data_IF_015614525508
#
_entry.id   IF_015614525508
#
_cell.length_a   1.000
_cell.length_b   1.000
_cell.length_c   1.000
_cell.angle_alpha   90.00
_cell.angle_beta   90.00
_cell.angle_gamma   90.00
#
_symmetry.space_group_name_H-M   'P 1'
#
loop_
_entity.id
_entity.type
_entity.pdbx_description
1 polymer ?
#
# COMPACT_ATOMS: atom_id res chain seq x y z
N UNK A 1 -56.93 -13.64 46.37
CA UNK A 1 -56.42 -13.88 44.83
C UNK A 1 -56.24 -12.89 44.05
N UNK A 2 -55.35 -11.62 44.51
CA UNK A 2 -55.83 -10.44 43.97
C UNK A 2 -53.96 -9.92 44.40
N UNK A 3 -53.17 -10.44 44.80
CA UNK A 3 -51.71 -9.74 44.71
C UNK A 3 -50.70 -10.17 43.60
N UNK A 4 -51.19 -10.53 42.03
CA UNK A 4 -50.29 -10.65 41.01
C UNK A 4 -50.14 -9.74 40.26
N UNK A 5 -51.11 -9.07 39.92
CA UNK A 5 -51.41 -8.18 38.90
C UNK A 5 -50.85 -6.94 38.57
N UNK A 6 -50.24 -6.12 39.60
CA UNK A 6 -49.48 -4.94 39.67
C UNK A 6 -48.31 -5.43 39.14
N UNK A 7 -47.50 -6.07 39.38
CA UNK A 7 -46.23 -6.74 38.78
C UNK A 7 -46.30 -6.96 37.46
N UNK A 8 -47.48 -7.34 36.80
CA UNK A 8 -47.93 -8.17 35.19
C UNK A 8 -47.44 -6.50 34.60
N UNK A 9 -48.12 -5.51 35.53
CA UNK A 9 -48.47 -4.09 34.87
C UNK A 9 -47.33 -3.70 34.62
N UNK A 10 -46.33 -3.96 35.56
CA UNK A 10 -45.14 -2.93 35.47
C UNK A 10 -44.02 -3.36 34.62
N UNK A 11 -44.12 -4.81 34.26
CA UNK A 11 -43.28 -5.62 33.43
C UNK A 11 -43.55 -5.45 32.41
N UNK A 12 -45.25 -5.00 31.60
CA UNK A 12 -45.64 -4.87 30.64
C UNK A 12 -45.07 -3.42 30.25
N UNK A 13 -45.29 -2.28 31.13
CA UNK A 13 -44.54 -1.18 30.45
C UNK A 13 -43.62 -0.98 30.59
N UNK A 14 -42.59 -1.69 31.13
CA UNK A 14 -41.47 -1.57 31.32
C UNK A 14 -40.79 -2.18 29.50
N UNK A 15 -41.46 -3.47 29.83
CA UNK A 15 -41.07 -3.93 27.80
C UNK A 15 -41.67 -2.60 26.70
N UNK A 16 -42.88 -1.90 26.84
CA UNK A 16 -43.33 -1.03 26.52
C UNK A 16 -42.05 -0.09 25.95
N UNK A 17 -41.46 0.16 26.76
CA UNK A 17 -40.29 1.49 27.28
C UNK A 17 -38.83 1.18 26.49
N UNK A 18 -39.01 -0.07 26.52
CA UNK A 18 -37.91 -0.89 25.77
C UNK A 18 -37.69 -0.82 24.58
N UNK A 19 -39.25 -0.99 23.92
CA UNK A 19 -39.29 -1.01 22.39
C UNK A 19 -39.30 0.27 21.64
N UNK A 20 -40.08 1.32 22.88
CA UNK A 20 -40.47 2.50 22.08
C UNK A 20 -38.60 3.19 21.80
N UNK A 21 -37.31 3.02 22.83
CA UNK A 21 -36.14 3.11 22.82
C UNK A 21 -35.58 2.76 21.62
N UNK A 22 -35.63 0.97 21.81
CA UNK A 22 -35.07 0.73 20.24
C UNK A 22 -35.96 0.88 18.86
N UNK A 23 -37.15 1.30 18.96
CA UNK A 23 -37.78 2.05 17.82
C UNK A 23 -37.15 3.35 17.61
N UNK A 24 -36.80 3.72 18.62
CA UNK A 24 -36.39 5.45 18.22
C UNK A 24 -34.94 5.48 18.34
N UNK A 25 -34.20 4.11 18.78
CA UNK A 25 -32.85 4.24 18.12
C UNK A 25 -32.81 3.76 16.82
N UNK A 26 -33.56 2.86 16.54
CA UNK A 26 -33.65 2.37 15.08
C UNK A 26 -34.02 3.63 14.37
N UNK A 27 -34.58 4.63 14.17
CA UNK A 27 -34.97 5.44 13.47
C UNK A 27 -33.95 6.77 13.52
N UNK A 28 -32.91 7.02 14.47
CA UNK A 28 -32.12 7.72 14.41
C UNK A 28 -30.83 7.71 13.72
N UNK A 29 -30.66 6.12 13.44
CA UNK A 29 -29.52 5.41 12.62
C UNK A 29 -29.71 6.02 10.92
N UNK A 30 -30.88 6.20 11.00
CA UNK A 30 -30.71 6.83 9.33
C UNK A 30 -30.38 8.05 9.02
N UNK A 31 -29.32 7.80 9.31
CA UNK A 31 -28.14 8.91 8.77
C UNK A 31 -27.54 7.97 7.68
N UNK A 32 -28.22 8.11 6.04
CA UNK A 32 -28.47 7.04 4.67
C UNK A 32 -26.79 6.81 4.36
N UNK A 33 -26.24 5.98 4.79
CA UNK A 33 -25.39 5.38 3.60
C UNK A 33 -26.03 4.80 2.78
N UNK A 34 -25.85 5.22 1.90
CA UNK A 34 -25.84 4.82 0.56
C UNK A 34 -24.88 4.04 0.13
N UNK A 35 -25.51 2.60 0.41
CA UNK A 35 -24.99 1.33 0.22
C UNK A 35 -25.27 1.27 -1.50
N UNK A 36 -24.16 1.45 -2.24
CA UNK A 36 -23.89 0.92 -3.39
C UNK A 36 -23.67 -0.05 -3.76
N UNK A 37 -24.41 -1.50 -3.38
CA UNK A 37 -24.55 -2.69 -4.00
C UNK A 37 -24.85 -2.99 -4.99
N UNK A 38 -24.44 -3.68 -5.88
CA UNK A 38 -24.70 -3.90 -7.26
C UNK A 38 -24.38 -5.39 -6.97
N UNK A 39 -26.12 -6.11 -7.07
CA UNK A 39 -26.15 -7.43 -6.61
C UNK A 39 -26.46 -8.26 -8.41
N UNK A 40 -25.90 -8.21 -9.23
CA UNK A 40 -25.94 -9.34 -9.89
C UNK A 40 -24.90 -8.87 -11.67
N UNK A 41 -23.97 -10.11 -11.67
CA UNK A 41 -22.65 -9.97 -12.35
C UNK A 41 -23.45 -11.38 -13.99
N UNK A 42 -23.53 -10.94 -14.80
CA UNK A 42 -23.90 -11.23 -16.09
C UNK A 42 -22.91 -10.57 -16.79
N UNK A 43 -22.41 -11.33 -17.81
CA UNK A 43 -21.06 -10.85 -18.41
C UNK A 43 -19.99 -9.97 -18.32
N UNK A 44 -19.14 -10.54 -17.69
CA UNK A 44 -17.39 -10.46 -17.94
C UNK A 44 -16.87 -10.65 -19.10
N UNK A 45 -17.13 -9.76 -20.14
CA UNK A 45 -15.87 -10.07 -21.28
C UNK A 45 -14.49 -10.21 -20.76
N UNK A 46 -13.65 -10.08 -21.65
CA UNK A 46 -12.08 -10.36 -21.35
C UNK A 46 -11.95 -8.86 -22.08
N UNK A 47 -11.06 -8.43 -21.38
CA UNK A 47 -10.79 -6.74 -21.17
C UNK A 47 -9.84 -6.70 -21.55
N UNK A 48 -9.46 -6.10 -22.69
CA UNK A 48 -8.18 -5.49 -23.42
C UNK A 48 -8.33 -4.22 -22.69
N UNK A 49 -6.80 -3.87 -22.23
CA UNK A 49 -7.13 -2.05 -21.90
C UNK A 49 -6.72 -1.24 -23.01
N UNK A 50 -7.83 -1.13 -23.93
CA UNK A 50 -8.21 -0.40 -25.28
C UNK A 50 -7.50 1.01 -25.42
N UNK A 51 -8.41 1.08 -24.30
CA UNK A 51 -8.22 3.39 -24.16
C UNK A 51 -7.25 3.93 -23.24
N UNK A 52 -6.83 4.83 -23.08
CA UNK A 52 -5.69 5.33 -22.93
C UNK A 52 -6.55 6.07 -21.15
N UNK A 53 -5.89 6.34 -19.95
CA UNK A 53 -6.43 6.71 -19.22
C UNK A 53 -7.49 8.57 -19.41
N UNK A 54 -7.33 8.83 -20.05
CA UNK A 54 -7.47 9.87 -20.48
C UNK A 54 -8.79 9.80 -21.31
N UNK A 55 -9.41 8.92 -22.23
CA UNK A 55 -10.74 8.44 -22.25
C UNK A 55 -11.25 8.10 -21.31
N UNK A 56 -10.85 7.34 -20.26
CA UNK A 56 -11.68 6.78 -19.27
C UNK A 56 -12.10 8.09 -18.57
N UNK A 57 -11.06 9.13 -17.89
CA UNK A 57 -11.24 10.36 -17.14
C UNK A 57 -12.26 10.98 -17.97
N UNK A 58 -12.68 11.17 -19.36
CA UNK A 58 -13.77 11.86 -20.22
C UNK A 58 -14.89 11.14 -19.74
N UNK A 59 -15.06 9.94 -20.55
CA UNK A 59 -16.03 9.49 -21.18
C UNK A 59 -16.95 8.37 -19.37
N UNK A 60 -16.02 7.87 -19.02
CA UNK A 60 -16.43 6.68 -17.66
C UNK A 60 -16.30 8.03 -16.35
N UNK A 61 -15.27 8.68 -16.04
CA UNK A 61 -15.38 9.23 -14.86
C UNK A 61 -16.09 10.70 -15.05
N UNK A 62 -16.25 11.27 -16.41
CA UNK A 62 -16.95 12.42 -16.58
C UNK A 62 -16.20 13.76 -16.25
N UNK A 63 -14.80 13.97 -15.88
CA UNK A 63 -13.89 14.61 -15.55
C UNK A 63 -13.45 15.43 -17.23
N UNK A 64 -14.01 17.00 -16.80
CA UNK A 64 -13.23 17.90 -17.68
C UNK A 64 -11.69 18.04 -18.00
N UNK A 65 -11.37 17.86 -19.15
CA UNK A 65 -9.46 18.26 -19.18
C UNK A 65 -9.02 18.59 -18.27
N UNK A 66 -7.53 18.54 -17.75
CA UNK A 66 -7.33 19.13 -16.77
C UNK A 66 -7.85 19.35 -15.80
N UNK A 67 -9.06 18.92 -14.78
CA UNK A 67 -9.08 18.46 -13.93
C UNK A 67 -8.40 18.12 -12.85
N UNK A 68 -7.66 18.26 -11.78
CA UNK A 68 -7.18 17.43 -10.88
C UNK A 68 -8.10 16.29 -10.42
N UNK A 69 -7.56 15.01 -10.27
CA UNK A 69 -8.17 13.80 -9.86
C UNK A 69 -8.07 14.15 -8.11
N UNK A 70 -9.43 13.48 -7.07
CA UNK A 70 -8.94 14.07 -6.21
C UNK A 70 -9.88 12.68 -5.76
N UNK A 71 -9.67 11.92 -4.17
CA UNK A 71 -9.95 10.40 -4.11
C UNK A 71 -11.38 11.00 -3.45
N UNK A 72 -11.67 12.11 -2.59
CA UNK A 72 -12.44 12.83 -2.07
C UNK A 72 -14.25 12.22 -3.39
N UNK A 73 -13.59 12.63 -4.61
CA UNK A 73 -14.30 12.07 -5.89
C UNK A 73 -14.85 10.85 -5.89
N UNK A 74 -14.20 9.73 -5.42
CA UNK A 74 -14.37 8.62 -6.31
C UNK A 74 -16.13 8.38 -6.17
N UNK A 75 -16.57 8.36 -5.66
CA UNK A 75 -17.95 8.08 -5.26
C UNK A 75 -18.77 8.89 -6.39
N UNK A 76 -18.40 9.23 -6.61
CA UNK A 76 -18.92 10.42 -7.95
C UNK A 76 -18.09 9.70 -9.42
N UNK A 77 -17.30 9.32 -9.14
CA UNK A 77 -16.66 9.02 -10.64
C UNK A 77 -16.98 7.48 -11.04
N UNK A 78 -17.18 6.90 -9.85
CA UNK A 78 -18.24 5.17 -9.81
C UNK A 78 -19.60 5.31 -10.24
N UNK A 79 -20.11 6.37 -9.86
CA UNK A 79 -22.01 6.71 -10.03
C UNK A 79 -21.86 7.02 -11.64
N UNK A 80 -20.83 7.92 -12.34
CA UNK A 80 -21.04 8.24 -13.15
C UNK A 80 -20.54 6.94 -14.17
N UNK A 81 -19.91 6.10 -14.04
CA UNK A 81 -19.43 5.15 -14.98
C UNK A 81 -20.48 4.27 -14.53
N UNK A 82 -20.48 3.68 -13.53
CA UNK A 82 -22.30 2.76 -13.59
C UNK A 82 -23.17 3.06 -14.24
N UNK A 83 -23.66 4.46 -14.48
CA UNK A 83 -25.08 5.26 -14.73
C UNK A 83 -24.43 5.62 -16.40
N UNK A 84 -23.36 5.50 -16.82
CA UNK A 84 -22.86 5.76 -18.32
C UNK A 84 -23.40 4.35 -19.09
N UNK A 85 -23.79 5.59 -20.36
CA UNK A 85 -24.44 4.72 -22.10
C UNK A 85 -23.20 3.83 -22.19
N UNK A 86 -22.17 3.85 -22.27
CA UNK A 86 -20.82 3.20 -22.80
C UNK A 86 -20.80 1.77 -21.64
N UNK A 87 -20.83 0.58 -22.44
CA UNK A 87 -20.59 -0.53 -21.99
C UNK A 87 -19.29 -0.37 -20.73
N UNK A 88 -17.88 -0.27 -21.96
CA UNK A 88 -16.55 0.18 -21.02
C UNK A 88 -16.63 0.25 -20.03
N UNK A 89 -17.48 1.53 -19.51
CA UNK A 89 -17.41 2.55 -18.27
C UNK A 89 -18.48 1.75 -17.17
N UNK A 90 -19.44 0.92 -17.64
CA UNK A 90 -20.58 0.24 -16.79
C UNK A 90 -19.41 -1.41 -16.38
N UNK A 91 -18.82 -1.58 -17.05
CA UNK A 91 -17.87 -2.65 -16.67
C UNK A 91 -16.42 -2.64 -16.09
N UNK A 92 -16.16 -1.51 -16.21
CA UNK A 92 -15.11 -0.65 -15.04
C UNK A 92 -16.01 -0.64 -13.75
N UNK A 93 -16.69 -0.08 -13.63
CA UNK A 93 -17.95 0.23 -12.92
C UNK A 93 -18.04 -1.90 -11.84
N UNK A 94 -18.38 -2.26 -12.81
CA UNK A 94 -18.63 -3.74 -12.21
C UNK A 94 -17.51 -4.66 -11.53
N UNK A 95 -15.98 -4.23 -12.16
CA UNK A 95 -14.67 -4.64 -11.55
C UNK A 95 -14.54 -3.64 -10.76
N UNK A 96 -14.60 -2.87 -10.98
CA UNK A 96 -14.12 -1.70 -9.26
C UNK A 96 -15.15 -2.68 -7.78
N UNK A 97 -16.16 -2.46 -8.23
CA UNK A 97 -17.13 -2.82 -7.32
C UNK A 97 -17.24 -4.26 -6.65
N UNK A 98 -16.38 -5.27 -7.87
CA UNK A 98 -16.18 -6.46 -7.44
C UNK A 98 -14.95 -6.78 -6.16
N UNK A 99 -13.90 -5.67 -6.49
CA UNK A 99 -12.57 -5.24 -5.73
C UNK A 99 -12.80 -5.48 -4.37
N UNK A 100 -13.06 -3.97 -5.11
CA UNK A 100 -13.21 -2.66 -3.50
C UNK A 100 -15.22 -2.86 -3.29
N UNK A 101 -15.06 -2.31 -2.03
CA UNK A 101 -16.17 -1.23 -1.40
C UNK A 101 -15.74 -0.04 -0.57
N UNK A 102 -16.95 0.90 -1.41
CA UNK A 102 -16.57 2.36 -1.16
C UNK A 102 -17.54 2.79 -0.26
N UNK A 103 -17.08 3.93 0.44
CA UNK A 103 -18.34 4.00 1.42
C UNK A 103 -18.09 5.73 1.63
N UNK A 104 -19.24 6.88 1.99
CA UNK A 104 -18.46 7.72 1.73
C UNK A 104 -19.22 8.45 3.58
N UNK A 105 -18.79 8.53 4.47
CA UNK A 105 -19.02 9.28 5.62
C UNK A 105 -18.72 10.70 6.51
N UNK A 106 -19.26 10.96 7.09
CA UNK A 106 -19.15 12.03 7.66
C UNK A 106 -18.65 12.21 9.28
N UNK A 107 -17.74 12.91 9.85
CA UNK A 107 -17.36 12.88 10.64
C UNK A 107 -17.50 14.43 11.34
N UNK A 108 -19.09 14.31 12.43
CA UNK A 108 -19.36 15.49 12.67
C UNK A 108 -18.52 16.16 14.04
N UNK A 109 -18.38 17.06 14.47
CA UNK A 109 -17.91 18.19 15.22
C UNK A 109 -18.49 19.09 15.47
N UNK A 110 -18.58 19.14 17.03
CA UNK A 110 -19.35 20.57 18.28
C UNK A 110 -18.29 20.92 19.05
N UNK A 111 -17.74 22.61 18.10
CA UNK A 111 -16.23 22.65 18.74
C UNK A 111 -17.40 24.11 19.55
N UNK A 112 -16.31 23.98 21.38
CA UNK A 112 -16.64 25.71 21.84
C UNK A 112 -15.99 26.58 21.48
N UNK A 113 -16.75 28.11 21.61
CA UNK A 113 -15.86 29.03 20.86
C UNK A 113 -14.63 29.16 21.84
N UNK A 114 -13.95 28.49 23.12
CA UNK A 114 -12.81 28.50 23.04
C UNK A 114 -11.62 27.70 22.74
N UNK A 115 -12.16 26.13 22.12
CA UNK A 115 -11.90 25.21 21.24
C UNK A 115 -11.68 25.83 19.99
N UNK A 116 -13.01 26.53 18.99
CA UNK A 116 -12.63 26.99 17.95
C UNK A 116 -11.23 27.90 17.98
N UNK A 117 -11.11 28.90 18.91
CA UNK A 117 -9.67 29.57 18.44
C UNK A 117 -8.61 28.95 18.74
N UNK A 118 -8.64 27.99 19.09
CA UNK A 118 -7.21 27.17 19.43
C UNK A 118 -7.17 26.34 17.77
N UNK A 119 -8.13 25.91 17.35
CA UNK A 119 -8.18 25.08 15.68
C UNK A 119 -7.99 26.35 14.81
N UNK A 120 -8.33 27.41 15.20
CA UNK A 120 -8.07 28.66 13.88
C UNK A 120 -6.68 28.88 14.16
N UNK A 121 -6.29 28.73 15.23
CA UNK A 121 -4.59 29.03 14.92
C UNK A 121 -3.71 27.66 14.42
N UNK A 122 -4.29 27.00 14.62
CA UNK A 122 -3.80 25.72 14.18
C UNK A 122 -4.00 25.39 12.16
N UNK A 123 -5.10 26.15 12.12
CA UNK A 123 -5.73 25.89 10.66
C UNK A 123 -5.21 27.33 10.10
N UNK A 124 -3.79 27.88 10.35
CA UNK A 124 -3.94 29.25 10.05
C UNK A 124 -5.28 30.49 9.55
N UNK A 125 -5.88 30.10 10.95
CA UNK A 125 -7.08 30.91 10.28
C UNK A 125 -7.68 30.93 8.93
N UNK A 126 -7.62 29.45 8.18
CA UNK A 126 -8.45 29.16 7.06
C UNK A 126 -9.45 29.16 7.21
N UNK A 127 -10.57 29.84 6.59
CA UNK A 127 -11.93 29.54 7.42
C UNK A 127 -12.59 28.45 6.43
N UNK A 128 -12.27 28.09 4.95
CA UNK A 128 -12.64 26.51 3.97
C UNK A 128 -12.27 25.30 5.51
N UNK A 129 -11.12 25.61 5.52
CA UNK A 129 -10.47 24.33 6.75
C UNK A 129 -11.11 24.21 8.26
N UNK A 130 -11.85 25.36 8.39
CA UNK A 130 -12.78 25.75 9.75
C UNK A 130 -13.88 25.01 9.53
N UNK A 131 -14.92 25.28 8.56
CA UNK A 131 -15.99 24.53 7.96
C UNK A 131 -16.11 23.36 8.09
N UNK A 132 -14.53 22.64 7.44
CA UNK A 132 -14.51 21.77 7.28
C UNK A 132 -14.00 20.88 7.78
N UNK A 133 -13.72 21.40 8.84
CA UNK A 133 -13.06 20.99 10.13
C UNK A 133 -14.67 20.36 11.38
N UNK A 134 -16.00 20.86 10.86
CA UNK A 134 -16.76 20.64 12.01
C UNK A 134 -17.75 19.51 11.03
N UNK A 135 -17.74 18.98 10.05
CA UNK A 135 -18.15 18.28 9.22
C UNK A 135 -16.93 18.02 8.09
N UNK A 136 -16.29 16.72 8.86
CA UNK A 136 -15.06 15.87 7.90
C UNK A 136 -16.04 14.67 6.86
N UNK A 137 -15.25 15.24 5.55
CA UNK A 137 -15.57 14.08 4.80
C UNK A 137 -14.72 13.12 4.84
N UNK A 138 -14.96 11.28 4.87
CA UNK A 138 -13.98 10.59 5.19
C UNK A 138 -14.59 9.70 3.81
N UNK A 139 -13.85 9.07 3.00
CA UNK A 139 -13.56 8.23 2.64
C UNK A 139 -13.01 6.55 2.62
N UNK A 140 -14.00 5.55 2.90
CA UNK A 140 -13.27 4.55 3.14
C UNK A 140 -13.11 3.45 1.82
N UNK A 141 -12.07 2.99 1.84
CA UNK A 141 -11.60 1.79 0.73
C UNK A 141 -11.54 0.45 1.11
N UNK A 142 -12.60 -0.25 1.21
CA UNK A 142 -12.18 -1.84 1.31
C UNK A 142 -11.89 -2.47 0.20
N UNK A 143 -10.90 -3.47 0.20
CA UNK A 143 -10.54 -4.66 -0.52
C UNK A 143 -11.15 -5.54 -0.31
N UNK A 144 -12.57 -6.26 -1.10
CA UNK A 144 -13.26 -7.56 -0.42
C UNK A 144 -12.25 -9.00 -0.21
N UNK A 145 -10.99 -8.72 -1.30
CA UNK A 145 -10.33 -10.19 -1.17
C UNK A 145 -9.09 -10.24 -0.11
N UNK A 146 -8.69 -9.35 -0.24
CA UNK A 146 -7.01 -8.78 0.74
C UNK A 146 -7.83 -8.46 2.16
N UNK A 147 -9.09 -7.77 2.51
CA UNK A 147 -9.12 -7.41 4.04
C UNK A 147 -8.35 -6.25 3.95
N UNK A 148 -7.33 -5.31 2.89
CA UNK A 148 -6.91 -4.34 3.28
C UNK A 148 -7.54 -2.99 3.23
N UNK A 149 -8.05 -1.59 4.20
CA UNK A 149 -8.78 -1.27 4.82
C UNK A 149 -8.17 0.16 4.33
N UNK A 150 -8.18 1.46 3.91
CA UNK A 150 -7.96 2.59 4.28
C UNK A 150 -9.25 3.44 4.15
N UNK A 151 -9.19 4.32 5.13
CA UNK A 151 -9.99 5.78 5.29
C UNK A 151 -9.04 7.10 4.93
N UNK A 152 -9.68 7.83 3.60
CA UNK A 152 -8.78 8.95 3.65
C UNK A 152 -9.88 10.57 4.01
N UNK A 153 -8.98 10.74 5.24
CA UNK A 153 -9.48 11.89 5.83
C UNK A 153 -8.47 13.42 5.86
N UNK A 154 -8.86 13.92 4.37
CA UNK A 154 -7.65 14.89 4.37
C UNK A 154 -7.67 15.95 5.60
N UNK A 155 -8.57 16.23 6.66
CA UNK A 155 -8.55 17.23 7.94
C UNK A 155 -6.96 16.49 8.90
N UNK A 156 -7.05 14.60 8.68
CA UNK A 156 -5.73 14.42 9.18
C UNK A 156 -4.70 14.98 8.66
N UNK A 157 -4.37 15.52 7.13
CA UNK A 157 -3.23 16.42 7.01
C UNK A 157 -2.85 17.69 7.44
N UNK A 158 -3.91 17.83 8.35
CA UNK A 158 -3.91 19.50 8.76
C UNK A 158 -3.48 19.37 10.69
N UNK A 159 -2.86 18.39 11.12
CA UNK A 159 -2.74 17.80 12.58
C UNK A 159 -1.64 18.58 12.60
N UNK A 160 -1.90 19.40 13.91
CA UNK A 160 -0.07 20.34 14.49
C UNK A 160 0.42 18.74 14.52
N UNK A 161 1.89 18.91 13.69
CA UNK A 161 2.99 18.37 13.79
C UNK A 161 3.99 18.72 14.55
N UNK A 162 4.94 18.02 15.28
CA UNK A 162 6.04 18.91 15.92
C UNK A 162 7.41 18.82 15.05
N UNK A 163 8.03 19.96 14.81
CA UNK A 163 9.32 19.96 13.77
C UNK A 163 10.12 19.57 14.15
N UNK A 164 11.27 19.08 13.78
CA UNK A 164 12.22 18.63 14.32
C UNK A 164 13.43 20.38 13.49
N UNK A 165 14.10 20.27 14.70
CA UNK A 165 15.20 21.54 14.30
C UNK A 165 16.11 21.03 13.19
N UNK A 166 16.53 19.54 13.28
CA UNK A 166 17.75 18.78 12.51
C UNK A 166 17.07 18.44 11.27
N UNK A 167 17.95 19.37 10.23
CA UNK A 167 17.66 18.36 8.71
C UNK A 167 17.23 17.25 8.90
N UNK A 168 17.03 16.71 7.66
CA UNK A 168 16.47 14.54 7.83
C UNK A 168 17.96 14.73 6.58
N UNK A 169 17.92 15.12 5.38
CA UNK A 169 19.47 14.86 5.72
C UNK A 169 20.51 15.11 5.92
N UNK A 170 21.28 15.85 6.73
CA UNK A 170 22.45 15.86 7.58
C UNK A 170 22.61 14.83 8.94
N UNK A 171 21.51 14.58 9.29
CA UNK A 171 21.09 13.21 10.23
C UNK A 171 21.05 12.09 9.24
N UNK A 172 20.70 11.35 8.22
CA UNK A 172 21.31 10.65 7.60
C UNK A 172 22.50 10.44 7.09
N UNK A 173 23.43 11.79 6.52
CA UNK A 173 24.06 11.46 6.49
C UNK A 173 25.19 11.20 7.27
N UNK A 174 25.41 12.11 8.54
CA UNK A 174 25.83 11.13 9.65
C UNK A 174 25.97 10.19 9.94
N UNK A 175 24.23 9.57 9.76
CA UNK A 175 24.22 7.85 10.63
C UNK A 175 25.13 6.98 9.70
N UNK A 176 25.20 7.18 7.92
CA UNK A 176 25.71 6.69 7.03
C UNK A 176 27.42 6.89 7.09
N UNK A 177 28.22 7.70 7.78
CA UNK A 177 29.47 7.95 7.95
C UNK A 177 29.60 7.61 9.01
N UNK A 178 29.23 7.62 10.36
CA UNK A 178 29.37 6.64 11.45
C UNK A 178 29.43 5.57 11.30
N UNK A 179 28.34 4.82 10.61
CA UNK A 179 28.26 3.25 10.63
C UNK A 179 29.03 2.47 9.25
N UNK A 180 29.67 3.86 8.84
CA UNK A 180 30.91 2.84 7.53
C UNK A 180 31.84 2.52 8.47
N UNK A 181 32.57 2.93 9.20
CA UNK A 181 33.48 3.15 10.00
C UNK A 181 34.12 1.35 10.68
N UNK A 182 32.96 0.82 11.06
CA UNK A 182 32.63 -0.24 11.92
C UNK A 182 31.80 -1.52 11.02
N UNK A 183 31.58 -1.05 9.56
CA UNK A 183 31.04 -1.91 8.99
C UNK A 183 31.38 -3.34 8.72
N UNK A 184 30.56 -4.50 9.33
CA UNK A 184 31.12 -5.64 8.83
C UNK A 184 31.07 -6.54 7.32
N UNK A 185 29.86 -5.35 6.78
CA UNK A 185 29.67 -5.66 4.71
C UNK A 185 30.57 -5.24 3.97
N UNK A 186 31.72 -3.83 4.65
CA UNK A 186 32.38 -2.82 3.76
C UNK A 186 33.26 -4.04 3.63
N UNK A 187 33.86 -3.66 2.22
CA UNK A 187 35.26 -4.52 1.43
C UNK A 187 35.84 -5.38 1.90
N UNK A 188 36.57 -5.70 2.31
CA UNK A 188 36.48 -7.55 2.47
C UNK A 188 36.37 -7.91 3.79
N UNK A 189 36.18 -7.16 4.68
CA UNK A 189 35.30 -7.70 6.35
C UNK A 189 33.81 -8.66 5.81
N UNK A 190 33.20 -8.87 5.06
CA UNK A 190 32.34 -9.23 4.70
C UNK A 190 32.75 -11.17 4.85
N UNK A 191 33.83 -11.53 4.14
CA UNK A 191 34.46 -12.89 3.95
C UNK A 191 34.63 -13.33 5.74
N UNK A 192 34.74 -12.72 6.72
CA UNK A 192 34.91 -13.06 7.81
C UNK A 192 34.21 -12.77 8.82
N UNK A 193 33.64 -11.46 8.58
CA UNK A 193 32.33 -10.88 9.68
C UNK A 193 31.27 -11.24 9.11
N UNK A 194 30.83 -12.23 8.62
CA UNK A 194 29.36 -12.80 7.63
C UNK A 194 29.58 -14.51 7.74
N UNK A 195 28.14 -14.68 8.17
CA UNK A 195 28.32 -16.07 8.05
C UNK A 195 27.71 -16.61 6.15
N UNK A 196 27.84 -17.98 5.64
CA UNK A 196 27.86 -18.30 4.66
C UNK A 196 26.93 -19.24 4.90
N UNK A 197 25.66 -19.59 3.69
CA UNK A 197 24.71 -20.24 3.76
C UNK A 197 25.45 -21.69 3.34
N UNK A 198 24.68 -22.90 3.28
CA UNK A 198 25.19 -24.40 2.89
C UNK A 198 25.44 -24.68 1.54
N UNK A 199 24.37 -23.72 0.62
CA UNK A 199 25.11 -23.36 -1.20
C UNK A 199 26.36 -22.58 -1.46
N UNK A 200 27.11 -22.08 -0.01
CA UNK A 200 28.09 -21.42 -0.40
C UNK A 200 27.47 -19.52 -0.20
N UNK A 201 28.54 -18.80 -0.36
CA UNK A 201 28.15 -17.52 -0.55
C UNK A 201 28.65 -17.39 -2.64
N UNK A 202 27.05 -16.40 -2.97
CA UNK A 202 27.25 -16.57 -4.28
C UNK A 202 27.66 -14.79 -4.20
N UNK A 203 28.23 -14.84 -5.44
CA UNK A 203 28.90 -13.15 -5.71
C UNK A 203 28.48 -12.53 -6.83
N UNK A 204 27.93 -11.65 -7.12
CA UNK A 204 28.01 -11.01 -8.68
C UNK A 204 28.89 -9.82 -8.07
N UNK A 205 29.32 -9.17 -9.57
CA UNK A 205 30.18 -7.35 -9.47
C UNK A 205 29.41 -6.65 -8.57
N UNK A 206 28.52 -6.08 -8.37
CA UNK A 206 28.31 -5.21 -6.71
C UNK A 206 27.41 -6.00 -6.09
N UNK A 207 27.24 -7.17 -5.66
CA UNK A 207 26.11 -7.65 -4.59
C UNK A 207 26.85 -9.09 -4.34
N UNK A 208 26.66 -9.38 -3.46
CA UNK A 208 26.72 -11.22 -2.96
C UNK A 208 25.69 -11.15 -1.43
N UNK A 209 25.91 -12.61 -1.11
CA UNK A 209 24.71 -13.32 0.15
C UNK A 209 25.37 -13.31 1.09
N UNK A 210 24.70 -13.21 1.77
CA UNK A 210 25.31 -13.43 3.61
C UNK A 210 24.22 -14.21 4.04
N UNK A 211 24.43 -15.48 4.66
CA UNK A 211 23.48 -16.02 5.59
C UNK A 211 23.34 -15.09 6.77
N UNK A 212 21.77 -15.20 7.33
CA UNK A 212 21.21 -14.04 8.17
C UNK A 212 21.42 -15.22 9.23
N UNK A 213 22.42 -14.55 10.44
CA UNK A 213 23.05 -15.69 11.35
C UNK A 213 21.82 -15.70 12.33
N UNK A 214 20.94 -15.00 12.37
CA UNK A 214 19.47 -15.25 13.33
C UNK A 214 18.42 -15.39 12.09
N UNK A 215 18.47 -16.56 11.41
CA UNK A 215 17.21 -17.09 10.85
C UNK A 215 16.16 -16.92 11.38
N UNK A 216 14.94 -16.72 10.55
CA UNK A 216 13.46 -16.69 11.16
C UNK A 216 13.15 -17.68 10.60
N UNK A 217 13.69 -18.63 9.21
CA UNK A 217 13.03 -19.56 8.58
C UNK A 217 14.45 -20.42 8.27
N UNK A 218 14.16 -21.50 7.47
CA UNK A 218 15.27 -22.04 7.21
C UNK A 218 16.12 -21.91 5.74
N UNK A 219 15.56 -21.57 4.67
CA UNK A 219 15.90 -20.35 3.97
C UNK A 219 15.51 -18.87 4.21
N UNK A 220 16.82 -18.21 4.82
CA UNK A 220 16.82 -17.21 4.67
C UNK A 220 18.43 -16.29 5.02
N UNK A 221 18.61 -15.58 3.56
CA UNK A 221 20.09 -15.00 3.29
C UNK A 221 19.62 -13.68 3.50
N UNK A 222 21.05 -12.53 3.38
CA UNK A 222 21.33 -11.18 3.17
C UNK A 222 21.52 -11.73 2.06
N UNK A 223 21.22 -10.12 1.13
CA UNK A 223 21.58 -9.92 -0.26
C UNK A 223 22.00 -8.47 0.12
N UNK A 224 23.24 -8.72 -0.12
CA UNK A 224 24.25 -7.42 0.21
C UNK A 224 24.94 -6.99 -0.75
N UNK A 225 24.82 -5.34 -0.92
CA UNK A 225 25.37 -4.38 -1.71
C UNK A 225 26.71 -4.61 -1.63
N UNK A 226 27.66 -3.87 -2.44
CA UNK A 226 29.04 -3.27 -1.81
C UNK A 226 29.01 -2.17 -1.83
N UNK A 227 28.04 -1.58 -2.16
CA UNK A 227 27.81 0.08 -1.51
C UNK A 227 26.91 0.16 -0.48
N UNK A 228 27.69 0.81 0.73
CA UNK A 228 27.34 1.20 1.82
C UNK A 228 26.75 1.84 1.77
N UNK A 229 26.16 2.99 0.71
CA UNK A 229 25.41 3.74 1.07
C UNK A 229 23.51 3.59 0.53
N UNK A 230 22.58 2.90 1.52
CA UNK A 230 21.41 2.46 0.86
C UNK A 230 20.45 3.55 0.49
N UNK A 231 20.78 4.65 0.22
CA UNK A 231 20.11 6.09 -0.62
C UNK A 231 20.26 6.23 -1.59
N UNK A 232 21.44 5.75 -1.67
CA UNK A 232 22.08 6.22 -3.26
C UNK A 232 22.80 4.84 -4.16
N UNK A 233 21.49 4.50 -4.31
CA UNK A 233 21.90 3.02 -5.41
C UNK A 233 21.72 3.93 -6.46
N UNK A 234 22.43 2.63 -7.42
CA UNK A 234 22.56 2.53 -9.13
C UNK A 234 21.42 2.24 -9.40
N UNK A 235 20.86 2.45 -10.58
CA UNK A 235 19.80 1.36 -11.30
C UNK A 235 20.85 -0.37 -11.38
N UNK A 236 21.92 -0.26 -11.70
CA UNK A 236 22.91 -1.05 -11.86
C UNK A 236 23.52 -1.93 -10.89
N UNK A 237 23.25 -1.59 -9.47
CA UNK A 237 23.15 -2.33 -7.83
C UNK A 237 21.81 -2.65 -7.61
N UNK A 238 20.71 -1.78 -7.83
CA UNK A 238 19.52 -2.16 -7.56
C UNK A 238 19.34 -3.77 -8.35
N UNK A 239 19.83 -3.50 -9.66
CA UNK A 239 19.51 -4.69 -10.62
C UNK A 239 20.52 -5.91 -10.61
N UNK A 240 21.37 -6.12 -10.12
CA UNK A 240 22.46 -6.97 -9.86
C UNK A 240 22.36 -7.42 -8.36
N UNK A 241 21.46 -6.95 -7.89
CA UNK A 241 21.18 -7.10 -5.91
C UNK A 241 19.80 -8.35 -6.24
N UNK A 242 19.16 -7.77 -6.95
CA UNK A 242 18.02 -8.47 -7.74
C UNK A 242 17.96 -9.85 -8.68
N UNK A 243 19.06 -9.94 -9.14
CA UNK A 243 19.26 -10.85 -9.99
C UNK A 243 19.90 -12.30 -9.32
N UNK A 244 21.31 -11.72 -8.42
CA UNK A 244 21.72 -12.41 -7.42
C UNK A 244 20.53 -12.89 -6.46
N UNK A 245 19.75 -12.54 -5.89
CA UNK A 245 18.34 -12.46 -4.92
C UNK A 245 17.84 -13.50 -6.13
N UNK A 246 17.52 -13.78 -7.20
CA UNK A 246 16.54 -15.05 -8.06
C UNK A 246 17.46 -16.12 -8.09
N UNK A 247 18.94 -15.76 -8.54
CA UNK A 247 20.34 -17.23 -8.57
C UNK A 247 20.27 -17.68 -7.01
N UNK A 248 20.03 -16.84 -6.12
CA UNK A 248 19.71 -17.78 -4.67
C UNK A 248 18.89 -18.55 -4.23
N UNK A 249 17.15 -18.10 -4.81
CA UNK A 249 16.26 -18.81 -4.91
C UNK A 249 16.42 -20.01 -5.72
N UNK A 250 16.67 -19.95 -6.92
CA UNK A 250 16.62 -21.01 -7.60
C UNK A 250 17.84 -22.41 -7.43
N UNK A 251 18.92 -21.73 -6.82
CA UNK A 251 19.89 -22.68 -5.71
C UNK A 251 18.80 -23.59 -4.75
N UNK A 252 18.59 -22.72 -3.95
CA UNK A 252 17.95 -23.05 -2.70
C UNK A 252 16.71 -24.11 -2.91
N UNK A 253 15.52 -23.75 -3.84
CA UNK A 253 14.78 -24.91 -4.70
C UNK A 253 15.16 -25.87 -4.75
N UNK A 254 16.81 -25.42 -5.61
CA UNK A 254 16.74 -26.79 -6.44
C UNK A 254 17.29 -28.02 -5.66
N UNK A 255 17.85 -27.44 -3.98
CA UNK A 255 18.55 -28.53 -3.04
C UNK A 255 16.63 -28.70 -2.36
N UNK A 256 15.96 -28.37 -1.95
CA UNK A 256 14.58 -28.52 -1.29
C UNK A 256 13.32 -28.12 -2.75
N UNK A 257 13.29 -29.01 -3.43
CA UNK A 257 12.02 -28.61 -3.84
C UNK A 257 10.69 -28.33 -3.03
N UNK A 258 10.31 -28.06 -1.79
CA UNK A 258 9.31 -28.26 -1.26
C UNK A 258 9.35 -26.75 -0.46
N UNK A 259 10.28 -26.10 -0.79
CA UNK A 259 10.05 -24.33 -0.57
C UNK A 259 9.94 -23.64 -1.62
N UNK A 260 9.12 -23.00 -2.26
CA UNK A 260 8.26 -22.63 -3.13
C UNK A 260 8.15 -21.28 -3.29
N UNK A 261 8.08 -20.36 -1.98
CA UNK A 261 7.43 -18.92 -2.27
C UNK A 261 8.73 -17.96 -2.12
N UNK A 262 9.07 -17.54 -2.81
CA UNK A 262 9.83 -16.57 -2.84
C UNK A 262 9.57 -15.12 -2.23
N UNK A 263 10.32 -14.29 -1.31
CA UNK A 263 10.16 -13.09 -1.18
C UNK A 263 11.56 -12.64 -0.50
N UNK A 264 11.32 -11.38 -0.50
CA UNK A 264 12.69 -10.19 0.01
C UNK A 264 11.96 -9.16 0.80
N UNK A 265 12.69 -8.65 1.81
CA UNK A 265 12.33 -7.76 2.36
C UNK A 265 13.70 -6.30 2.48
N UNK A 266 13.39 -5.08 2.81
CA UNK A 266 14.16 -4.36 2.82
C UNK A 266 13.41 -3.14 3.68
N UNK A 267 14.74 -2.86 4.87
CA UNK A 267 14.57 -1.60 5.51
C UNK A 267 15.83 -0.88 5.13
N UNK A 268 15.28 0.34 5.11
CA UNK A 268 16.43 1.62 5.28
C UNK A 268 16.08 2.63 6.17
N UNK A 269 17.43 2.59 6.68
CA UNK A 269 17.47 3.54 7.95
C UNK A 269 17.09 2.98 9.01
N UNK A 270 17.14 3.55 10.57
CA UNK A 270 16.32 2.66 12.12
C UNK A 270 15.03 2.98 11.91
N UNK A 271 14.67 4.08 11.29
CA UNK A 271 13.29 4.70 11.40
C UNK A 271 12.61 3.37 10.81
N UNK A 272 12.87 2.53 10.05
CA UNK A 272 11.99 1.69 9.21
C UNK A 272 12.12 0.20 9.71
N UNK A 273 13.24 0.28 11.22
CA UNK A 273 13.68 -1.17 11.50
C UNK A 273 14.88 -1.87 11.37
N UNK A 274 15.90 -1.02 10.12
CA UNK A 274 17.15 -1.20 9.76
C UNK A 274 18.14 -1.60 11.15
N UNK A 275 18.21 -2.82 11.40
CA UNK A 275 19.79 -3.18 12.47
C UNK A 275 21.12 -3.01 12.06
N UNK A 276 20.97 -2.69 10.00
CA UNK A 276 22.77 -2.40 9.23
C UNK A 276 22.31 -1.28 8.75
N UNK A 277 22.48 -0.51 9.00
CA UNK A 277 22.88 1.10 7.57
C UNK A 277 23.51 0.58 6.45
N UNK A 278 24.09 -0.13 6.39
CA UNK A 278 24.58 -0.75 4.97
C UNK A 278 23.28 -1.61 3.89
N UNK A 279 23.08 -0.93 2.73
CA UNK A 279 22.30 -1.49 2.10
C UNK A 279 22.17 -3.09 2.18
N UNK A 280 21.03 -3.51 2.24
CA UNK A 280 20.74 -5.09 2.12
C UNK A 280 19.51 -5.68 2.28
N UNK A 281 19.32 -6.13 1.38
CA UNK A 281 17.95 -6.99 1.19
C UNK A 281 18.38 -8.53 2.26
N UNK A 282 16.88 -8.60 2.69
CA UNK A 282 16.67 -9.95 3.24
C UNK A 282 15.68 -11.00 2.42
N UNK A 283 16.22 -11.99 2.16
CA UNK A 283 15.55 -13.00 0.68
C UNK A 283 15.13 -14.15 1.79
N UNK A 284 13.94 -14.57 1.66
CA UNK A 284 13.54 -15.84 2.23
C UNK A 284 12.73 -17.10 1.33
N UNK A 285 12.83 -18.13 0.88
CA UNK A 285 11.89 -19.24 0.47
C UNK A 285 11.36 -20.11 1.49
N UNK A 286 9.91 -19.73 1.44
CA UNK A 286 8.47 -20.25 2.56
C UNK A 286 8.89 -21.58 1.88
N UNK A 287 8.08 -22.57 2.86
CA UNK A 287 7.55 -24.04 2.73
C UNK A 287 6.47 -24.06 1.98
N UNK A 288 5.88 -23.81 0.84
CA UNK A 288 4.49 -24.14 0.47
C UNK A 288 3.62 -23.06 0.53
N UNK A 289 3.89 -21.89 1.67
CA UNK A 289 3.03 -20.58 1.93
C UNK A 289 3.96 -19.76 1.79
N UNK A 290 3.90 -18.45 1.33
CA UNK A 290 4.37 -17.11 1.60
C UNK A 290 4.19 -16.55 3.46
N UNK A 291 4.74 -15.33 3.71
CA UNK A 291 4.40 -14.76 4.74
C UNK A 291 3.46 -14.34 5.34
N UNK A 292 2.29 -14.98 6.03
CA UNK A 292 1.17 -13.36 6.31
C UNK A 292 0.44 -12.87 5.47
N UNK A 293 0.67 -11.79 5.76
CA UNK A 293 -0.11 -10.53 4.11
C UNK A 293 0.39 -10.85 3.04
N UNK A 294 1.43 -11.58 2.54
CA UNK A 294 1.48 -11.92 1.00
C UNK A 294 0.53 -13.35 0.78
N UNK A 295 0.56 -14.23 1.51
CA UNK A 295 0.10 -15.65 1.74
C UNK A 295 -1.73 -14.67 1.64
N UNK A 296 -2.51 -13.87 2.84
CA UNK A 296 -3.39 -13.17 2.54
C UNK A 296 -3.69 -12.74 1.59
N UNK A 297 -2.47 -12.01 0.33
CA UNK A 297 -2.74 -11.85 -0.83
C UNK A 297 -2.81 -12.61 -2.21
N UNK A 298 -2.56 -13.61 -1.83
CA UNK A 298 -2.21 -15.01 -2.79
C UNK A 298 -3.82 -15.96 -2.48
N UNK A 299 -4.15 -15.79 -1.35
CA UNK A 299 -5.86 -16.47 -0.62
C UNK A 299 -6.81 -15.83 -1.37
N UNK A 300 -6.42 -14.58 -1.31
CA UNK A 300 -7.74 -13.46 -1.61
C UNK A 300 -7.88 -13.49 -3.28
N UNK A 301 -6.43 -13.30 -3.68
CA UNK A 301 -6.43 -13.93 -5.33
C UNK A 301 -7.22 -14.76 -5.87
N UNK A 302 -6.98 -16.14 -5.58
CA UNK A 302 -7.86 -17.10 -5.47
C UNK A 302 -9.03 -17.58 -5.02
N UNK A 303 -9.09 -16.70 -4.17
CA UNK A 303 -10.67 -16.36 -4.12
C UNK A 303 -11.72 -15.74 -4.98
N UNK A 304 -10.70 -14.68 -5.33
CA UNK A 304 -11.37 -13.85 -6.23
C UNK A 304 -11.78 -14.56 -7.49
N UNK A 305 -10.61 -15.14 -8.66
CA UNK A 305 -11.04 -15.48 -9.17
C UNK A 305 -12.03 -16.74 -9.28
N UNK A 306 -12.03 -17.40 -8.47
CA UNK A 306 -13.47 -18.71 -8.07
C UNK A 306 -14.71 -18.03 -8.05
N UNK A 307 -14.75 -16.63 -7.30
CA UNK A 307 -15.93 -16.03 -7.57
C UNK A 307 -16.37 -15.35 -8.93
N UNK A 308 -15.25 -14.94 -9.92
CA UNK A 308 -15.37 -14.06 -10.19
C UNK A 308 -15.11 -14.82 -12.04
N UNK A 309 -15.38 -15.94 -12.71
CA UNK A 309 -15.52 -16.80 -13.62
C UNK A 309 -14.12 -16.80 -14.02
N UNK A 310 -13.28 -17.00 -12.89
CA UNK A 310 -11.46 -17.47 -13.44
C UNK A 310 -10.88 -16.05 -13.83
N UNK A 311 -11.16 -15.11 -13.49
CA UNK A 311 -10.75 -13.59 -13.71
C UNK A 311 -9.28 -13.62 -12.73
N UNK A 312 -8.49 -13.23 -13.40
CA UNK A 312 -6.99 -12.81 -12.54
C UNK A 312 -7.28 -11.36 -11.79
N UNK A 313 -6.99 -11.69 -10.58
CA UNK A 313 -7.10 -10.41 -9.81
C UNK A 313 -6.35 -9.60 -10.09
N UNK A 314 -5.28 -9.97 -10.09
CA UNK A 314 -4.09 -8.69 -10.47
C UNK A 314 -4.03 -7.86 -11.47
N UNK A 315 -4.79 -8.84 -12.64
CA UNK A 315 -5.11 -7.71 -13.87
C UNK A 315 -6.05 -7.19 -13.69
N UNK A 316 -6.93 -6.95 -13.16
CA UNK A 316 -8.23 -6.35 -12.07
C UNK A 316 -7.94 -5.11 -11.71
N UNK A 317 -7.17 -5.83 -10.68
CA UNK A 317 -6.60 -4.47 -9.78
C UNK A 317 -5.86 -3.60 -10.65
N UNK A 318 -4.65 -4.05 -11.64
CA UNK A 318 -3.93 -3.32 -12.30
C UNK A 318 -4.96 -2.76 -13.35
N UNK A 319 -5.88 -2.60 -14.12
CA UNK A 319 -7.27 -1.94 -14.90
C UNK A 319 -7.66 -1.07 -14.04
N UNK A 320 -8.11 -1.25 -13.05
CA UNK A 320 -8.98 -0.37 -12.28
C UNK A 320 -7.79 0.96 -11.54
N UNK A 321 -6.67 0.79 -11.47
CA UNK A 321 -5.83 1.67 -10.99
C UNK A 321 -5.55 2.56 -12.52
N UNK A 322 -5.19 1.98 -13.39
CA UNK A 322 -4.94 2.54 -15.05
C UNK A 322 -6.19 3.48 -15.45
N UNK A 323 -7.01 2.60 -15.27
CA UNK A 323 -8.37 3.56 -15.53
C UNK A 323 -8.69 5.22 -14.78
N UNK A 324 -8.35 4.70 -13.27
CA UNK A 324 -8.43 6.09 -12.50
C UNK A 324 -7.49 6.71 -12.71
N UNK A 325 -6.57 6.61 -13.76
CA UNK A 325 -4.77 7.29 -13.79
C UNK A 325 -4.24 7.37 -12.59
N UNK A 326 -3.95 6.46 -11.76
CA UNK A 326 -2.86 6.66 -10.72
C UNK A 326 -1.74 5.24 -11.02
N UNK A 327 -1.78 5.23 -12.24
CA UNK A 327 -0.59 4.17 -12.68
C UNK A 327 0.71 5.29 -13.78
N UNK A 328 1.94 4.36 -13.86
CA UNK A 328 3.03 5.07 -14.50
C UNK A 328 3.72 3.92 -15.40
N UNK A 329 3.58 3.80 -16.31
CA UNK A 329 4.19 2.59 -16.81
C UNK A 329 5.63 2.65 -17.75
N UNK A 330 6.34 1.61 -17.18
CA UNK A 330 7.88 1.85 -17.08
C UNK A 330 8.46 0.89 -18.28
N UNK A 331 8.66 0.74 -19.61
CA UNK A 331 8.61 -0.59 -20.28
C UNK A 331 6.88 -1.26 -19.79
N UNK A 332 7.00 -2.48 -19.54
CA UNK A 332 6.13 -2.65 -18.78
C UNK A 332 5.67 -2.90 -17.77
N UNK A 333 6.39 -2.67 -17.05
CA UNK A 333 6.66 -2.77 -15.25
C UNK A 333 5.47 -1.59 -15.27
N UNK A 334 4.93 -1.60 -14.03
CA UNK A 334 3.60 -0.71 -13.77
C UNK A 334 4.03 -0.41 -12.42
N UNK A 335 4.06 0.99 -11.86
CA UNK A 335 3.94 1.84 -11.18
C UNK A 335 3.01 2.25 -10.32
N UNK A 336 2.79 1.85 -9.56
CA UNK A 336 0.88 2.18 -9.09
C UNK A 336 0.80 2.65 -7.90
N UNK A 337 0.06 3.69 -8.01
CA UNK A 337 -0.60 4.59 -6.69
C UNK A 337 -1.90 3.90 -6.01
N UNK A 338 -1.46 2.95 -5.65
CA UNK A 338 -3.02 2.10 -5.28
C UNK A 338 -3.63 2.71 -4.03
N UNK A 339 -4.80 2.27 -4.63
CA UNK A 339 -6.22 3.12 -3.33
C UNK A 339 -6.44 2.60 -1.93
N UNK A 340 -5.59 1.64 -1.68
CA UNK A 340 -5.65 0.74 -0.24
C UNK A 340 -4.10 0.38 -0.13
N UNK A 341 -3.40 1.66 0.09
CA UNK A 341 -1.95 2.14 0.85
C UNK A 341 -2.08 1.25 2.88
N UNK A 342 -0.95 1.22 3.17
CA UNK A 342 -0.74 1.18 4.83
C UNK A 342 -0.75 2.74 5.05
N UNK A 343 -0.18 3.20 4.00
CA UNK A 343 0.62 4.89 4.76
C UNK A 343 1.07 5.30 3.32
N UNK A 344 0.22 7.55 3.93
CA UNK A 344 0.75 7.54 2.78
C UNK A 344 1.57 7.94 1.75
N UNK A 345 2.51 7.28 1.76
CA UNK A 345 3.18 6.85 0.87
C UNK A 345 3.87 6.11 0.39
N UNK A 346 3.26 4.72 0.59
CA UNK A 346 3.26 3.57 -0.15
C UNK A 346 2.50 3.34 -1.57
N UNK A 347 4.11 2.46 -2.22
CA UNK A 347 3.84 2.72 -3.85
C UNK A 347 3.90 0.90 -4.11
N UNK A 348 3.15 0.93 -5.00
CA UNK A 348 3.65 -0.38 -5.33
C UNK A 348 3.64 -0.59 -7.24
N UNK A 349 5.11 -1.40 -7.10
CA UNK A 349 5.36 -2.11 -8.69
C UNK A 349 5.06 -3.53 -8.62
N UNK A 350 4.50 -3.80 -9.45
CA UNK A 350 4.01 -4.48 -10.61
C UNK A 350 4.51 -4.96 -11.88
N UNK A 351 5.24 -6.09 -12.34
CA UNK A 351 5.01 -6.95 -13.44
C UNK A 351 5.05 -8.47 -13.66
N UNK A 352 4.71 -9.12 -14.70
CA UNK A 352 4.39 -10.62 -14.69
C UNK A 352 5.92 -11.36 -14.46
N UNK A 353 7.24 -10.69 -14.66
CA UNK A 353 8.50 -11.38 -14.49
C UNK A 353 9.26 -9.86 -13.95
N UNK A 354 10.29 -10.43 -13.07
CA UNK A 354 11.19 -9.87 -12.48
C UNK A 354 12.03 -9.50 -13.74
N UNK A 355 12.53 -8.16 -14.12
CA UNK A 355 13.34 -7.35 -15.34
C UNK A 355 14.02 -6.51 -15.14
N UNK A 356 14.47 -6.34 -16.39
CA UNK A 356 15.42 -4.51 -15.90
C UNK A 356 14.59 -3.19 -16.24
N UNK A 357 13.09 -3.42 -16.73
CA UNK A 357 12.36 -2.14 -16.50
C UNK A 357 11.80 -2.18 -15.00
N UNK A 358 11.66 -3.40 -14.35
CA UNK A 358 11.36 -3.43 -12.87
C UNK A 358 12.66 -2.88 -12.18
N UNK A 359 13.65 -3.01 -11.91
CA UNK A 359 14.68 -2.78 -11.64
C UNK A 359 14.86 -1.17 -12.21
N UNK A 360 14.24 -0.77 -13.07
CA UNK A 360 14.60 0.82 -13.53
C UNK A 360 13.30 1.51 -13.18
N UNK A 361 12.20 0.29 -12.47
CA UNK A 361 11.11 1.50 -11.97
C UNK A 361 11.46 1.83 -10.54
N UNK A 362 12.13 0.50 -9.78
CA UNK A 362 12.55 0.88 -8.33
C UNK A 362 13.27 1.73 -8.09
N UNK A 363 14.78 1.84 -8.92
CA UNK A 363 15.17 2.75 -9.01
C UNK A 363 14.60 4.26 -9.41
N UNK A 364 13.73 4.39 -10.16
CA UNK A 364 12.99 5.79 -10.05
C UNK A 364 12.20 6.42 -8.62
N UNK A 365 11.72 5.12 -8.40
CA UNK A 365 10.61 5.61 -7.49
C UNK A 365 11.81 5.98 -6.56
N UNK A 366 12.68 4.96 -6.11
CA UNK A 366 13.50 5.18 -4.42
C UNK A 366 14.12 6.60 -4.70
N UNK A 367 14.86 7.09 -6.19
CA UNK A 367 15.64 8.04 -6.41
C UNK A 367 14.54 9.63 -6.54
N UNK A 368 13.41 9.20 -7.01
CA UNK A 368 11.89 10.21 -6.79
C UNK A 368 11.65 11.16 -5.34
N UNK A 369 11.58 9.90 -4.22
CA UNK A 369 11.66 9.71 -2.96
C UNK A 369 12.71 10.50 -1.91
N UNK A 370 14.19 9.97 -2.12
CA UNK A 370 15.41 10.47 -2.05
C UNK A 370 15.74 11.74 -2.25
N UNK A 371 15.05 11.95 -3.52
CA UNK A 371 16.17 13.24 -4.17
C UNK A 371 15.28 14.07 -3.98
N UNK A 372 13.77 14.30 -4.40
CA UNK A 372 12.77 15.43 -4.47
C UNK A 372 12.01 15.95 -3.41
N UNK A 373 11.69 14.16 -2.92
CA UNK A 373 10.44 14.54 -1.46
C UNK A 373 11.36 14.24 -0.15
N UNK A 374 12.72 14.21 -0.27
CA UNK A 374 13.41 14.50 0.97
C UNK A 374 12.91 13.58 2.05
N UNK A 375 12.41 12.04 1.63
CA UNK A 375 12.04 10.63 2.12
C UNK A 375 13.63 9.99 2.00
N UNK A 376 13.77 9.69 3.28
CA UNK A 376 14.91 9.28 4.01
C UNK A 376 14.87 7.87 4.35
N UNK A 377 13.74 7.23 4.67
CA UNK A 377 13.39 5.98 5.26
C UNK A 377 12.37 4.94 4.57
N UNK A 378 12.71 3.93 4.19
CA UNK A 378 11.38 3.28 3.95
C UNK A 378 11.46 2.24 4.40
N UNK A 379 10.43 0.55 4.25
CA UNK A 379 10.39 -0.43 4.35
C UNK A 379 9.85 -1.02 2.78
N UNK A 380 10.30 -1.86 2.40
CA UNK A 380 9.44 -3.04 1.40
C UNK A 380 9.11 -4.26 1.62
N UNK A 381 8.59 -4.80 1.11
CA UNK A 381 8.05 -5.97 0.83
C UNK A 381 7.75 -6.46 -0.40
N UNK A 382 8.60 -7.74 -0.98
CA UNK A 382 8.58 -7.87 -2.24
C UNK A 382 8.20 -9.97 -2.48
N UNK A 383 7.22 -9.89 -3.44
CA UNK A 383 6.76 -11.41 -3.50
C UNK A 383 7.32 -11.82 -5.23
N UNK A 384 7.76 -13.19 -5.44
CA UNK A 384 8.01 -13.54 -6.70
C UNK A 384 6.96 -15.07 -6.88
N UNK A 385 6.65 -15.25 -8.39
CA UNK A 385 5.22 -15.86 -8.45
C UNK A 385 6.56 -17.24 -7.82
N UNK A 386 5.25 -18.19 -7.01
CA UNK A 386 6.13 -19.41 -6.42
C UNK A 386 6.79 -20.23 -7.90
N UNK A 387 7.72 -20.71 -6.98
CA UNK A 387 8.80 -21.43 -7.72
C UNK A 387 8.26 -22.41 -8.63
N UNK A 388 7.09 -23.34 -8.22
CA UNK A 388 6.44 -24.32 -8.67
C UNK A 388 5.43 -24.26 -9.62
N UNK A 389 5.28 -22.72 -9.48
CA UNK A 389 3.86 -22.28 -10.18
C UNK A 389 3.82 -22.62 -11.95
N UNK A 390 3.11 -23.51 -12.51
CA UNK A 390 2.79 -23.98 -13.47
C UNK A 390 1.88 -22.46 -14.27
N UNK A 391 2.11 -22.01 -15.51
CA UNK A 391 1.36 -20.98 -16.18
C UNK A 391 -0.22 -21.41 -16.50
N UNK A 392 -1.29 -21.58 -15.82
CA UNK A 392 -2.58 -21.85 -16.59
C UNK A 392 -3.86 -21.66 -15.58
N UNK A 393 -3.94 -21.70 -14.78
CA UNK A 393 -4.77 -21.52 -13.21
C UNK A 393 -5.46 -20.41 -13.39
N UNK A 394 -5.20 -19.25 -14.27
CA UNK A 394 -6.16 -17.93 -13.85
C UNK A 394 -5.38 -17.71 -12.33
N UNK A 395 -4.97 -17.84 -11.63
CA UNK A 395 -4.54 -17.07 -10.19
C UNK A 395 -2.69 -16.86 -10.24
N UNK A 396 -2.30 -16.89 -11.76
CA UNK A 396 -0.70 -16.68 -11.61
C UNK A 396 -0.48 -15.23 -10.26
N UNK A 397 0.43 -15.63 -9.95
CA UNK A 397 1.31 -14.22 -9.17
C UNK A 397 2.33 -13.73 -9.81
N UNK A 398 2.15 -12.35 -10.14
CA UNK A 398 2.44 -11.58 -10.79
C UNK A 398 4.33 -11.42 -10.03
N UNK A 399 5.18 -10.64 -9.97
CA UNK A 399 6.32 -10.15 -9.31
C UNK A 399 5.57 -8.48 -8.85
N UNK A 400 5.29 -8.42 -7.14
CA UNK A 400 5.04 -7.30 -6.40
C UNK A 400 6.00 -6.87 -5.43
N UNK A 401 6.45 -5.66 -6.06
CA UNK A 401 6.94 -4.81 -4.54
C UNK A 401 6.57 -3.94 -4.48
N UNK A 402 6.17 -3.37 -3.12
CA UNK A 402 5.49 -2.67 -2.15
C UNK A 402 6.44 -1.78 -1.13
N UNK A 403 6.48 -1.10 -1.59
CA UNK A 403 7.62 0.44 -0.85
C UNK A 403 6.70 1.22 -0.37
N UNK A 404 6.73 1.69 1.19
CA UNK A 404 6.55 2.36 1.45
C UNK A 404 7.49 3.05 2.61
N UNK A 405 7.12 4.66 2.12
CA UNK A 405 8.75 5.39 2.90
C UNK A 405 7.46 5.83 4.44
N UNK A 406 8.79 6.35 5.54
CA UNK A 406 8.19 6.37 6.59
C UNK A 406 7.86 7.61 6.69
N UNK A 407 7.73 7.78 7.75
CA UNK A 407 7.56 9.14 9.00
C UNK A 407 9.14 9.42 8.99
N UNK A 408 9.47 11.13 8.77
CA UNK A 408 10.56 11.63 8.53
C UNK A 408 11.95 11.15 9.76
N UNK A 409 12.98 10.85 9.38
CA UNK A 409 14.08 10.57 9.93
C UNK A 409 14.98 10.54 11.18
N UNK A 410 13.97 12.31 11.32
CA UNK A 410 14.20 13.15 12.68
C UNK A 410 13.02 13.11 13.51
N UNK A 411 11.69 12.43 13.06
CA UNK A 411 10.62 12.70 13.87
C UNK A 411 10.78 11.84 15.55
N UNK A 412 10.39 12.50 16.08
CA UNK A 412 10.04 11.59 17.51
C UNK A 412 9.10 10.43 16.84
N UNK A 413 7.80 10.47 16.76
CA UNK A 413 6.47 10.10 16.77
C UNK A 413 6.73 8.54 15.97
N UNK A 414 6.66 7.49 16.21
CA UNK A 414 6.35 6.10 15.23
C UNK A 414 5.09 6.93 14.11
N UNK A 415 5.44 6.64 12.91
CA UNK A 415 4.36 6.38 12.00
C UNK A 415 3.44 5.09 11.99
N UNK A 416 3.72 4.24 12.44
CA UNK A 416 2.45 3.05 13.03
C UNK A 416 1.59 3.18 14.28
N UNK A 417 1.30 3.25 14.42
CA UNK A 417 0.14 2.66 15.99
C UNK A 417 -0.69 1.96 15.96
N UNK A 418 -1.62 1.40 16.73
CA UNK A 418 -2.21 0.60 17.29
C UNK A 418 -3.56 0.61 15.99
N UNK A 419 -3.82 1.15 15.59
CA UNK A 419 -5.20 1.53 14.52
C UNK A 419 -4.24 0.57 13.18
N UNK A 420 -2.94 0.73 12.97
CA UNK A 420 -2.84 0.55 11.64
C UNK A 420 -2.43 -1.18 11.58
N UNK A 421 -1.61 -1.67 12.91
CA UNK A 421 -0.95 -2.80 13.20
C UNK A 421 -2.73 -3.65 13.48
N UNK A 422 -3.36 -3.28 14.25
CA UNK A 422 -4.82 -4.22 14.11
C UNK A 422 -5.85 -4.53 14.34
N UNK A 423 -6.12 -3.12 12.98
CA UNK A 423 -7.46 -2.64 12.65
C UNK A 423 -7.23 -2.10 11.13
N UNK A 424 -6.82 -0.71 10.93
CA UNK A 424 -7.12 -0.71 9.70
C UNK A 424 -6.09 0.74 9.28
N UNK A 425 -5.60 1.60 8.37
CA UNK A 425 -5.06 2.50 8.34
C UNK A 425 -5.76 4.01 7.88
N UNK A 426 -5.41 5.12 7.71
CA UNK A 426 -6.18 6.38 7.65
C UNK A 426 -4.54 7.14 7.65
N UNK A 427 -5.19 7.88 5.94
CA UNK A 427 -4.19 8.77 5.87
C UNK A 427 -4.65 10.19 4.92
N UNK A 428 -3.76 11.09 5.38
CA UNK A 428 -4.50 12.39 4.85
C UNK A 428 -4.13 13.19 3.70
N UNK A 429 -2.74 12.18 2.95
CA UNK A 429 -2.43 12.51 1.71
C UNK A 429 -3.17 11.91 0.50
N UNK A 430 -3.84 13.56 -0.34
CA UNK A 430 -4.54 12.55 -0.95
C UNK A 430 -3.75 11.98 -2.32
N UNK A 431 -4.15 10.38 -3.33
CA UNK A 431 -3.15 10.04 -3.85
C UNK A 431 -2.94 10.32 -5.13
N UNK A 432 -4.12 11.31 -5.70
CA UNK A 432 -3.67 11.78 -7.45
C UNK A 432 -2.47 12.88 -6.89
N UNK A 433 -2.29 13.20 -5.43
CA UNK A 433 -1.34 14.49 -5.63
C UNK A 433 0.18 13.53 -5.36
N UNK A 434 0.26 12.60 -4.59
CA UNK A 434 1.14 11.26 -4.91
C UNK A 434 1.37 11.33 -5.90
N UNK A 435 0.62 10.52 -6.62
CA UNK A 435 0.60 10.63 -7.77
C UNK A 435 1.53 11.10 -9.25
N UNK A 436 1.39 12.52 -8.94
CA UNK A 436 1.29 13.92 -9.63
C UNK A 436 3.12 13.84 -9.10
N UNK A 437 3.46 14.21 -8.13
CA UNK A 437 4.84 14.03 -7.85
C UNK A 437 5.60 13.10 -8.26
N UNK A 438 5.31 11.80 -7.75
CA UNK A 438 5.73 10.67 -8.33
C UNK A 438 6.25 10.99 -9.90
N UNK A 439 5.23 11.21 -10.57
CA UNK A 439 5.49 10.96 -12.05
C UNK A 439 5.71 12.20 -12.44
N UNK A 440 6.01 13.42 -12.03
CA UNK A 440 6.61 14.55 -12.13
C UNK A 440 8.33 13.88 -11.66
N UNK A 441 8.84 13.24 -10.56
CA UNK A 441 9.92 12.83 -9.98
C UNK A 441 10.73 12.09 -11.12
N UNK A 442 9.97 11.20 -11.75
CA UNK A 442 10.06 10.03 -12.87
C UNK A 442 10.37 10.79 -14.14
N UNK A 443 9.48 11.20 -14.66
CA UNK A 443 9.71 11.92 -16.19
C UNK A 443 10.91 12.77 -15.88
N UNK A 444 11.36 13.74 -14.72
CA UNK A 444 12.67 14.44 -14.20
C UNK A 444 13.38 13.74 -14.90
N UNK A 445 14.06 12.53 -14.79
CA UNK A 445 14.96 11.39 -14.84
C UNK A 445 14.87 10.06 -16.11
N UNK A 446 13.91 10.64 -16.58
CA UNK A 446 13.60 10.11 -18.09
C UNK A 446 13.96 10.82 -19.37
N UNK A 447 14.28 12.05 -19.48
CA UNK A 447 14.54 13.15 -20.08
C UNK A 447 15.91 13.12 -19.98
#
# INVERSE_FOLDING_TARGET
>A
MLRNSSVVVLLFIFLLIILFYQLQYSIDSSASIKILVSQNNEKFKNISNEYSSLWYQKHCLKTKLAQKLVVEDLVKYLNNAHTSKNQICRQFATIFNALFRLEEIYGLLKLSPVYLNKINQWLHNDQVLIEQIKEQRIIKIYNRYTHEEMLYNYMRSQRPQTKSDISPNEYTSKLLEDSRKTCDFCGKNYLNSTAEDRLGRLEHRLSYTAANTFKYDRWHTLIVSRNHDTLHLTEDEIGDMLELAQEWFHKAYSIEPMYTCPEMIWDAMPKSGASQMHTHLQASLGFDIYYGNIERTRQGARFYAQNNNGRNYFKDYLYIHQVLGLTIKIGNTNVIVHLTPIKDLEIMIMDEKLNRNFYKALHLVLRTFVDDLNEYSFSFGMYLPPMNETSSDGHEMPVVCRLVFRNPVTNLRSDMNGLDLYTSSVIGKDRYVLYRQLKDGIEKRLK
#
